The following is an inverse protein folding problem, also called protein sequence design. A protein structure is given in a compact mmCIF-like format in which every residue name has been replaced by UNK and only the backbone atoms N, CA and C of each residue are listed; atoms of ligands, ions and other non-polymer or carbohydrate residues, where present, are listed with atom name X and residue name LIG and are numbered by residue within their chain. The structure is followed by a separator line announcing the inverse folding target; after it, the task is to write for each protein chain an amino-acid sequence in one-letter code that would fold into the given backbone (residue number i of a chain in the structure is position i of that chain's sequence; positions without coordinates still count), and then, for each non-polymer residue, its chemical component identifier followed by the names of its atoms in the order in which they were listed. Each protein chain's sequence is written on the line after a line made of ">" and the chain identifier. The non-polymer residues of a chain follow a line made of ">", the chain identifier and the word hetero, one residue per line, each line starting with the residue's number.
data_IF_339547434920
#
_entry.id   IF_339547434920
#
_cell.length_a   1.000
_cell.length_b   1.000
_cell.length_c   1.000
_cell.angle_alpha   90.00
_cell.angle_beta   90.00
_cell.angle_gamma   90.00
#
_symmetry.space_group_name_H-M   'P 1'
#
loop_
_entity.id
_entity.type
_entity.pdbx_description
1 polymer ?
#
# COMPACT_ATOMS: atom_id res chain seq x y z
N UNK A 1 -17.87 9.24 -24.65
CA UNK A 1 -17.91 7.51 -24.39
C UNK A 1 -17.01 7.19 -23.22
N UNK A 2 -17.09 6.96 -22.25
CA UNK A 2 -16.32 7.06 -21.00
C UNK A 2 -15.81 5.35 -20.74
N UNK A 3 -15.38 5.05 -21.87
CA UNK A 3 -14.63 3.70 -21.82
C UNK A 3 -13.34 3.48 -21.93
N UNK A 4 -12.43 3.39 -21.45
CA UNK A 4 -10.93 3.51 -21.10
C UNK A 4 -10.23 2.47 -22.25
N UNK A 5 -11.15 1.20 -22.49
CA UNK A 5 -10.78 0.01 -23.17
C UNK A 5 -10.79 0.27 -24.84
N UNK A 6 -9.61 0.77 -25.60
CA UNK A 6 -9.92 0.64 -26.77
C UNK A 6 -9.84 -0.20 -27.82
N UNK A 7 -10.02 -1.55 -27.12
CA UNK A 7 -9.25 -2.93 -28.10
C UNK A 7 -7.93 -2.64 -27.96
N UNK A 8 -7.06 -2.23 -27.86
CA UNK A 8 -5.16 -2.42 -28.15
C UNK A 8 -4.90 -2.91 -27.26
N UNK A 9 -3.26 -3.19 -27.24
CA UNK A 9 -2.71 -3.93 -26.03
C UNK A 9 -2.69 -3.00 -24.64
N UNK A 10 -2.43 -1.90 -24.80
CA UNK A 10 -2.81 -0.82 -23.69
C UNK A 10 -3.86 -1.12 -22.60
N UNK A 11 -4.86 -1.64 -23.43
CA UNK A 11 -6.06 -2.10 -22.87
C UNK A 11 -6.00 -3.11 -22.17
N UNK A 12 -5.38 -4.03 -22.73
CA UNK A 12 -5.32 -5.47 -21.59
C UNK A 12 -4.52 -4.91 -20.77
N UNK A 13 -3.31 -4.29 -20.50
CA UNK A 13 -2.27 -3.67 -19.60
C UNK A 13 -2.96 -3.37 -18.48
N UNK A 14 -4.41 -2.37 -18.87
CA UNK A 14 -4.89 -1.70 -17.86
C UNK A 14 -6.35 -2.44 -17.11
N UNK A 15 -6.54 -3.50 -17.96
CA UNK A 15 -7.35 -4.47 -17.42
C UNK A 15 -6.71 -5.17 -16.27
N UNK A 16 -5.52 -5.64 -16.55
CA UNK A 16 -4.91 -6.63 -15.88
C UNK A 16 -3.96 -5.73 -14.34
N UNK A 17 -4.05 -4.39 -14.98
CA UNK A 17 -3.84 -3.48 -13.47
C UNK A 17 -4.57 -2.89 -12.33
N UNK A 18 -6.00 -3.02 -12.98
CA UNK A 18 -7.39 -3.00 -12.74
C UNK A 18 -7.99 -4.25 -11.73
N UNK A 19 -7.85 -5.33 -12.38
CA UNK A 19 -7.82 -6.59 -11.61
C UNK A 19 -7.01 -6.93 -10.22
N UNK A 20 -5.38 -7.03 -10.76
CA UNK A 20 -4.35 -6.85 -9.97
C UNK A 20 -4.73 -5.99 -8.56
N UNK A 21 -4.85 -4.86 -9.00
CA UNK A 21 -5.00 -3.69 -8.31
C UNK A 21 -6.37 -4.18 -7.18
N UNK A 22 -7.30 -4.21 -7.84
CA UNK A 22 -8.62 -4.65 -6.84
C UNK A 22 -8.17 -5.37 -5.93
N UNK A 23 -7.82 -7.29 -6.40
CA UNK A 23 -7.49 -7.71 -5.75
C UNK A 23 -6.48 -7.60 -4.28
N UNK A 24 -5.48 -7.06 -4.95
CA UNK A 24 -4.68 -6.23 -3.58
C UNK A 24 -5.17 -5.73 -2.70
N UNK A 25 -6.58 -5.21 -2.97
CA UNK A 25 -6.58 -3.68 -2.18
C UNK A 25 -7.91 -4.62 -1.59
N UNK A 26 -8.45 -5.77 -1.70
CA UNK A 26 -9.10 -6.87 -0.77
C UNK A 26 -7.95 -7.21 0.32
N UNK A 27 -6.95 -7.98 0.07
CA UNK A 27 -6.18 -7.72 1.39
C UNK A 27 -5.32 -6.76 2.31
N UNK A 28 -5.20 -6.15 1.32
CA UNK A 28 -4.97 -4.45 2.37
C UNK A 28 -5.84 -3.97 3.05
N UNK A 29 -7.34 -4.14 2.49
CA UNK A 29 -8.63 -3.42 3.47
C UNK A 29 -8.77 -4.40 4.39
N UNK A 30 -8.35 -5.85 4.45
CA UNK A 30 -8.91 -6.83 5.70
C UNK A 30 -7.48 -6.57 6.37
N UNK A 31 -6.55 -6.56 6.13
CA UNK A 31 -5.04 -6.05 7.16
C UNK A 31 -5.29 -4.96 7.96
N UNK A 32 -5.96 -3.41 7.20
CA UNK A 32 -5.63 -2.42 7.91
C UNK A 32 -6.67 -2.45 8.91
N UNK A 33 -7.94 -2.70 8.08
CA UNK A 33 -9.50 -2.64 9.31
C UNK A 33 -9.65 -3.55 9.91
N UNK A 34 -9.00 -4.74 9.79
CA UNK A 34 -8.94 -6.31 10.76
C UNK A 34 -7.64 -5.57 11.92
N UNK A 35 -6.55 -5.25 11.58
CA UNK A 35 -5.57 -4.31 12.47
C UNK A 35 -6.74 -3.88 13.76
N UNK A 36 -7.11 -2.66 12.87
CA UNK A 36 -7.46 -1.53 14.09
C UNK A 36 -8.96 -2.18 14.46
N UNK A 37 -9.84 -3.00 13.65
CA UNK A 37 -10.73 -4.26 14.46
C UNK A 37 -10.16 -4.35 15.77
N UNK A 38 -8.88 -5.62 15.37
CA UNK A 38 -8.31 -6.42 16.70
C UNK A 38 -7.58 -5.43 17.98
N UNK A 39 -7.18 -4.44 17.74
CA UNK A 39 -6.67 -2.90 18.69
C UNK A 39 -8.18 -2.75 19.44
N UNK A 40 -9.19 -2.53 19.26
CA UNK A 40 -10.43 -2.12 19.64
C UNK A 40 -11.14 -2.82 20.22
N UNK A 41 -11.47 -3.91 19.65
CA UNK A 41 -12.64 -5.04 19.86
C UNK A 41 -11.51 -6.01 20.22
N UNK A 42 -10.88 -6.19 21.07
CA UNK A 42 -9.76 -6.86 21.80
C UNK A 42 -9.95 -7.98 22.36
N UNK A 43 -11.27 -8.07 23.09
CA UNK A 43 -12.26 -9.17 24.16
C UNK A 43 -12.91 -9.85 23.26
N UNK A 44 -12.83 -9.78 22.22
CA UNK A 44 -14.04 -10.56 21.21
C UNK A 44 -13.08 -11.92 20.63
N UNK A 45 -14.15 -13.20 20.57
CA UNK A 45 -13.43 -14.03 20.02
C UNK A 45 -13.24 -13.76 18.31
N UNK A 46 -14.08 -12.82 17.60
CA UNK A 46 -13.87 -12.36 16.69
C UNK A 46 -12.71 -11.82 16.48
N UNK A 47 -12.35 -10.98 17.42
CA UNK A 47 -11.13 -10.11 17.05
C UNK A 47 -9.80 -11.32 17.03
N UNK A 48 -10.03 -12.07 18.10
CA UNK A 48 -8.81 -13.15 18.14
C UNK A 48 -8.70 -14.11 16.73
N UNK A 49 -9.77 -14.32 16.11
CA UNK A 49 -9.78 -14.81 14.90
C UNK A 49 -9.56 -14.25 13.86
N UNK A 50 -9.33 -12.93 13.39
CA UNK A 50 -8.90 -11.92 12.65
C UNK A 50 -7.60 -11.60 13.10
N UNK A 51 -6.75 -11.60 14.38
CA UNK A 51 -5.69 -11.23 14.69
C UNK A 51 -4.88 -12.46 13.97
N UNK A 52 -5.22 -13.43 14.29
CA UNK A 52 -4.44 -14.92 13.88
C UNK A 52 -4.23 -15.18 12.74
N UNK A 53 -5.25 -14.52 11.75
CA UNK A 53 -5.72 -14.30 10.17
C UNK A 53 -4.77 -13.41 9.40
N UNK A 54 -4.40 -12.34 10.35
CA UNK A 54 -3.67 -10.57 9.85
C UNK A 54 -2.30 -11.39 9.30
N UNK A 55 -0.99 -11.92 9.78
CA UNK A 55 0.13 -12.40 9.44
C UNK A 55 0.07 -12.95 7.80
N UNK A 56 -0.99 -13.83 7.37
CA UNK A 56 -1.53 -14.66 6.50
C UNK A 56 -1.96 -13.17 5.54
N UNK A 57 -2.98 -12.83 5.69
CA UNK A 57 -3.33 -11.80 4.87
C UNK A 57 -2.11 -10.73 4.43
N UNK A 58 -1.71 -10.28 5.37
CA UNK A 58 -0.71 -9.39 4.76
C UNK A 58 0.24 -9.96 3.71
N UNK A 59 0.46 -11.10 4.26
CA UNK A 59 1.40 -11.90 2.70
C UNK A 59 0.85 -12.13 1.79
N UNK A 60 -0.71 -12.19 1.59
CA UNK A 60 -1.89 -12.14 0.46
C UNK A 60 -1.32 -10.58 0.12
N UNK A 61 -1.41 -9.62 0.61
CA UNK A 61 -1.21 -8.52 0.06
C UNK A 61 -0.21 -8.25 -0.33
N UNK A 62 0.69 -8.56 0.45
CA UNK A 62 2.48 -8.14 -0.39
C UNK A 62 2.90 -8.96 -1.73
N UNK A 63 2.40 -9.91 -1.70
CA UNK A 63 2.24 -11.12 -2.91
C UNK A 63 1.22 -10.47 -3.74
N UNK A 64 -0.06 -9.96 -3.57
CA UNK A 64 -0.82 -9.45 -4.89
C UNK A 64 -0.23 -8.21 -5.23
N UNK A 65 0.66 -7.18 -4.44
CA UNK A 65 0.84 -5.79 -5.01
C UNK A 65 1.96 -5.59 -5.78
N UNK A 66 2.85 -7.22 -5.90
CA UNK A 66 3.50 -6.75 -7.29
C UNK A 66 2.98 -6.61 -8.27
N UNK A 67 2.15 -7.38 -8.74
CA UNK A 67 1.51 -7.31 -9.80
C UNK A 67 0.99 -5.63 -10.38
N UNK A 68 -0.21 -5.32 -9.43
CA UNK A 68 -0.30 -3.97 -9.62
C UNK A 68 0.99 -2.67 -9.51
N UNK A 69 1.45 -3.09 -8.84
CA UNK A 69 3.32 -2.32 -8.95
C UNK A 69 3.81 -2.15 -10.29
N UNK A 70 3.80 -3.36 -11.09
CA UNK A 70 4.78 -3.33 -12.27
C UNK A 70 3.57 -2.76 -13.31
N UNK A 71 2.40 -3.29 -13.33
CA UNK A 71 1.53 -2.42 -14.64
C UNK A 71 1.29 -0.98 -14.23
N UNK A 72 1.18 -0.09 -12.81
CA UNK A 72 1.50 1.03 -13.17
C UNK A 72 2.71 1.35 -13.44
N UNK A 73 4.30 1.12 -13.23
CA UNK A 73 5.33 1.52 -13.59
C UNK A 73 5.55 1.67 -15.51
N UNK A 74 4.51 0.25 -15.93
CA UNK A 74 4.15 0.36 -17.60
C UNK A 74 3.23 1.09 -18.56
N UNK A 75 2.23 1.66 -17.68
CA UNK A 75 1.21 2.13 -17.68
C UNK A 75 1.51 3.87 -17.80
N UNK A 76 2.43 4.03 -16.69
CA UNK A 76 2.02 5.43 -16.62
C UNK A 76 3.96 5.73 -15.57
N UNK A 77 5.08 5.07 -16.40
CA UNK A 77 6.40 5.41 -16.35
C UNK A 77 6.68 6.52 -16.02
N UNK A 78 6.39 7.72 -16.89
CA UNK A 78 7.14 9.29 -16.73
C UNK A 78 6.56 9.25 -14.84
N UNK A 79 5.32 9.24 -14.96
CA UNK A 79 4.38 9.82 -14.00
C UNK A 79 4.85 9.12 -12.59
N UNK A 80 5.19 7.91 -12.79
CA UNK A 80 5.06 7.36 -11.59
C UNK A 80 6.52 7.63 -10.85
N UNK A 81 7.77 7.14 -11.73
CA UNK A 81 9.30 7.77 -11.64
C UNK A 81 9.41 9.08 -11.03
N UNK A 82 8.70 9.90 -12.00
CA UNK A 82 8.93 11.70 -11.69
C UNK A 82 8.79 11.44 -10.00
N UNK A 83 7.29 11.26 -9.86
CA UNK A 83 7.12 11.57 -8.66
C UNK A 83 7.90 10.33 -7.08
N UNK A 84 8.26 9.30 -8.11
CA UNK A 84 8.55 8.83 -6.99
C UNK A 84 10.07 9.49 -6.66
N UNK A 85 10.63 10.09 -7.45
CA UNK A 85 11.99 11.12 -7.25
C UNK A 85 11.95 12.12 -6.60
N UNK A 86 10.61 13.08 -6.24
CA UNK A 86 10.20 13.89 -5.48
C UNK A 86 10.02 13.57 -4.65
N UNK A 87 8.94 12.17 -4.01
CA UNK A 87 9.11 12.00 -2.28
C UNK A 87 10.18 11.82 -1.97
N UNK A 88 11.56 11.43 -2.94
CA UNK A 88 12.65 10.88 -2.48
C UNK A 88 12.92 9.59 -1.28
N UNK A 89 13.69 9.72 -0.21
CA UNK A 89 13.71 9.19 0.24
C UNK A 89 12.77 8.87 1.67
N UNK A 90 11.84 9.05 1.68
CA UNK A 90 10.66 8.91 1.93
C UNK A 90 9.56 7.67 2.07
N UNK A 91 9.73 7.91 0.18
CA UNK A 91 9.04 6.70 -0.41
C UNK A 91 9.91 5.20 0.22
N UNK A 92 11.49 5.57 -0.22
CA UNK A 92 12.34 4.30 0.34
C UNK A 92 11.22 3.67 2.39
N UNK A 93 11.31 4.55 2.80
CA UNK A 93 10.33 3.94 4.24
C UNK A 93 9.29 3.65 3.82
N UNK A 94 8.64 3.08 3.15
CA UNK A 94 7.52 2.35 2.80
C UNK A 94 7.79 0.71 3.11
N UNK A 95 8.96 0.51 2.49
CA UNK A 95 9.96 -1.05 3.04
C UNK A 95 9.79 -1.55 4.17
N UNK A 96 10.87 -0.27 5.18
CA UNK A 96 11.39 -0.81 6.59
C UNK A 96 9.89 -0.22 7.00
N UNK A 97 9.11 0.58 6.73
CA UNK A 97 6.92 -0.08 7.31
C UNK A 97 6.43 -0.91 7.34
N UNK A 98 6.79 -1.45 5.91
CA UNK A 98 5.77 -2.73 6.14
C UNK A 98 6.47 -3.96 6.99
N UNK A 99 7.99 -3.68 6.76
CA UNK A 99 8.43 -5.26 7.46
C UNK A 99 8.26 -4.79 9.13
N UNK A 100 8.41 -3.66 9.41
CA UNK A 100 8.00 -2.75 11.07
C UNK A 100 6.23 -3.92 10.87
N UNK A 101 5.43 -3.68 10.16
CA UNK A 101 4.30 -3.75 10.46
C UNK A 101 3.83 -5.09 10.57
N UNK A 102 4.80 -6.37 9.41
CA UNK A 102 4.50 -8.15 9.73
C UNK A 102 5.08 -8.38 10.75
N UNK A 103 6.49 -8.37 11.49
CA UNK A 103 7.05 -8.31 12.66
C UNK A 103 5.77 -8.09 13.89
N UNK A 104 5.36 -6.80 13.82
CA UNK A 104 4.40 -6.48 14.25
C UNK A 104 3.56 -7.07 14.57
N UNK A 105 2.45 -7.77 13.53
CA UNK A 105 1.64 -8.71 13.24
C UNK A 105 1.69 -9.69 13.87
N UNK A 106 3.00 -10.41 14.36
CA UNK A 106 3.55 -11.91 14.11
C UNK A 106 3.26 -11.49 15.89
N UNK A 107 3.75 -10.70 16.32
CA UNK A 107 3.89 -10.35 17.61
C UNK A 107 2.52 -10.30 18.39
N UNK A 108 1.45 -9.25 17.69
CA UNK A 108 0.45 -9.65 18.10
C UNK A 108 -0.32 -10.81 18.21
N UNK A 109 0.25 -11.58 17.79
CA UNK A 109 -0.82 -12.96 17.57
C UNK A 109 0.16 -13.85 18.36
N UNK A 110 1.57 -13.87 18.46
CA UNK A 110 1.94 -15.34 19.40
C UNK A 110 2.27 -14.47 21.06
N UNK A 111 2.17 -12.90 21.18
CA UNK A 111 2.38 -12.23 22.67
C UNK A 111 0.96 -11.46 23.13
N UNK A 112 0.59 -12.23 24.38
CA UNK A 112 -0.64 -11.76 24.99
C UNK A 112 0.39 -10.10 25.59
N UNK A 113 1.05 -9.98 26.43
CA UNK A 113 1.62 -8.80 26.98
C UNK A 113 1.83 -7.46 26.27
N UNK A 114 2.30 -7.80 24.61
CA UNK A 114 2.50 -6.77 23.80
C UNK A 114 1.91 -6.47 22.65
N UNK A 115 0.82 -7.43 23.13
CA UNK A 115 -0.72 -7.86 21.75
C UNK A 115 -0.89 -6.07 21.27
N UNK A 116 -1.66 -5.03 22.28
CA UNK A 116 -1.92 -3.49 22.00
C UNK A 116 -0.57 -3.50 21.48
N UNK A 117 0.44 -2.61 21.99
CA UNK A 117 1.34 -2.14 21.33
C UNK A 117 1.62 -2.60 19.76
N UNK A 118 2.05 -3.64 19.77
CA UNK A 118 1.80 -4.42 18.59
C UNK A 118 0.94 -3.46 17.56
N UNK A 119 -0.15 -4.01 17.47
CA UNK A 119 -1.52 -4.11 17.07
C UNK A 119 -1.25 -2.61 16.52
N UNK A 120 -0.84 -1.55 17.52
CA UNK A 120 -0.84 -0.36 17.16
C UNK A 120 0.78 0.31 16.35
N UNK A 121 1.87 -0.36 16.69
CA UNK A 121 2.60 0.13 15.67
C UNK A 121 2.27 -0.84 14.64
N UNK A 122 1.86 -1.68 13.94
CA UNK A 122 1.33 -2.02 12.98
C UNK A 122 0.49 -1.26 12.00
N UNK A 123 -0.53 -0.69 12.79
CA UNK A 123 -1.60 0.35 12.19
C UNK A 123 -0.81 1.37 11.76
N UNK A 124 -0.29 2.09 12.70
CA UNK A 124 0.54 3.01 12.60
C UNK A 124 1.82 2.94 11.00
N UNK A 125 2.29 1.40 11.00
CA UNK A 125 3.02 1.80 10.16
C UNK A 125 2.19 1.44 8.42
N UNK A 126 1.14 0.88 8.18
CA UNK A 126 -0.07 0.96 7.38
C UNK A 126 -0.49 1.76 7.23
N UNK A 127 -1.07 2.79 8.18
CA UNK A 127 -0.69 4.26 8.08
C UNK A 127 0.21 4.83 7.38
N UNK A 128 1.18 5.00 7.46
CA UNK A 128 2.04 5.38 7.41
C UNK A 128 2.09 5.04 5.46
N UNK A 129 2.17 3.60 5.36
CA UNK A 129 2.06 3.01 4.38
C UNK A 129 1.19 3.90 3.02
N UNK A 130 -0.15 3.88 3.65
CA UNK A 130 -1.42 4.27 2.94
C UNK A 130 -1.23 5.73 2.54
N UNK A 131 -0.58 6.26 4.09
CA UNK A 131 -0.36 7.88 3.11
C UNK A 131 1.21 8.05 2.26
N UNK A 132 1.55 7.48 2.18
CA UNK A 132 2.50 7.62 1.18
C UNK A 132 2.32 7.49 -0.30
N UNK A 133 1.39 6.16 -0.56
CA UNK A 133 1.00 6.16 -1.49
C UNK A 133 0.06 7.11 -2.04
N UNK A 134 -0.66 7.17 -1.27
CA UNK A 134 -1.48 8.59 -1.21
C UNK A 134 -0.97 9.82 -1.68
N UNK A 135 0.28 9.90 -1.21
CA UNK A 135 1.09 11.01 -1.76
C UNK A 135 2.02 11.26 -2.99
N UNK A 136 2.07 10.11 -2.87
CA UNK A 136 3.12 9.24 -4.50
C UNK A 136 1.74 9.47 -5.40
N UNK A 137 0.49 9.47 -5.19
CA UNK A 137 -0.76 9.92 -6.33
C UNK A 137 -1.17 10.80 -6.40
N UNK A 138 -0.72 11.92 -5.60
CA UNK A 138 -1.52 13.53 -5.55
C UNK A 138 0.00 13.92 -6.81
N UNK A 139 1.30 13.80 -6.14
CA UNK A 139 2.52 14.23 -6.56
C UNK A 139 2.46 13.91 -8.27
N UNK A 140 1.60 12.51 -8.55
CA UNK A 140 1.82 11.75 -9.85
C UNK A 140 0.83 13.03 -11.49
N UNK A 141 -0.26 13.35 -10.43
CA UNK A 141 -0.95 13.99 -10.51
C UNK A 141 -0.82 15.60 -11.06
N UNK A 142 -0.21 16.25 -10.20
CA UNK A 142 0.45 17.52 -10.26
C UNK A 142 1.47 18.07 -11.09
N UNK A 143 1.15 18.32 -12.85
CA UNK A 143 2.01 18.56 -13.75
C UNK A 143 2.45 20.07 -13.50
N UNK A 144 1.98 20.90 -12.55
CA UNK A 144 3.01 22.27 -12.14
C UNK A 144 4.17 21.63 -11.26
N UNK A 145 4.26 21.29 -10.25
CA UNK A 145 5.48 20.61 -9.39
C UNK A 145 6.68 19.83 -10.58
N UNK A 146 5.82 19.30 -11.48
CA UNK A 146 7.30 19.09 -12.29
C UNK A 146 7.84 19.86 -13.13
N UNK A 147 7.28 20.90 -13.83
CA UNK A 147 8.03 21.75 -14.70
C UNK A 147 8.96 22.75 -13.64
N UNK A 148 8.39 23.15 -12.17
CA UNK A 148 9.56 23.60 -11.34
C UNK A 148 10.61 22.98 -11.73
N UNK A 149 10.74 21.34 -10.81
CA UNK A 149 11.66 20.44 -11.03
C UNK A 149 12.83 20.84 -12.42
N UNK A 150 11.86 20.22 -13.42
CA UNK A 150 12.81 20.48 -14.58
C UNK A 150 13.29 21.71 -14.75
N UNK A 151 12.63 23.10 -14.82
CA UNK A 151 12.75 24.33 -14.99
C UNK A 151 14.40 24.66 -13.79
N UNK A 152 13.93 24.16 -12.42
CA UNK A 152 15.39 25.08 -11.77
C UNK A 152 16.62 24.14 -12.21
N UNK A 153 16.75 23.23 -12.28
CA UNK A 153 17.80 22.42 -12.77
C UNK A 153 18.67 21.51 -11.47
N UNK A 154 17.80 21.88 -10.42
CA UNK A 154 18.53 21.39 -9.31
C UNK A 154 18.06 20.06 -8.79
N UNK A 155 18.62 18.88 -10.45
CA UNK A 155 19.39 17.84 -9.39
C UNK A 155 19.54 17.13 -11.16
#
# INVERSE_FOLDING_TARGET
>A
MIWPFTGGLESIWLALYLLTWALHAVFVSYVAVGTGYALVRRATPLAAQVRDRLPFMLGCGITAGVAPLLFIQLLYQRRFYTGNLLLGPRFMAVVPALILGFYALYVAKSSEKWRKLALGLGLGAFLFVAWSWTELHQIMMNDAAWKELYATGTR
#
